data_IF_101008275700
#
_entry.id   IF_101008275700
#
_cell.length_a   1.000
_cell.length_b   1.000
_cell.length_c   1.000
_cell.angle_alpha   90.00
_cell.angle_beta   90.00
_cell.angle_gamma   90.00
#
_symmetry.space_group_name_H-M   'P 1'
#
loop_
_entity.id
_entity.type
_entity.pdbx_description
1 polymer ?
#
# COMPACT_ATOMS: atom_id res chain seq x y z
N UNK A 1 29.07 27.89 31.56
CA UNK A 1 28.53 26.41 31.37
C UNK A 1 26.76 27.03 31.48
N UNK A 2 26.24 27.45 30.29
CA UNK A 2 25.21 27.54 30.03
C UNK A 2 24.00 26.23 29.64
N UNK A 3 22.60 26.07 30.28
CA UNK A 3 21.25 25.52 30.00
C UNK A 3 20.96 25.98 29.02
N UNK A 4 20.33 25.80 28.11
CA UNK A 4 19.37 26.22 26.67
C UNK A 4 18.40 24.70 26.83
N UNK A 5 17.24 24.88 26.44
CA UNK A 5 16.01 24.08 25.68
C UNK A 5 16.32 24.52 23.82
N UNK A 6 17.27 23.56 23.45
CA UNK A 6 16.87 23.87 21.69
C UNK A 6 16.91 22.67 20.97
N UNK A 7 16.69 22.76 19.62
CA UNK A 7 16.37 22.07 18.49
C UNK A 7 17.63 21.27 17.89
N UNK A 8 18.17 20.11 17.98
CA UNK A 8 19.33 19.60 17.68
C UNK A 8 19.16 18.88 16.78
N UNK A 9 19.49 19.26 15.28
CA UNK A 9 19.79 18.40 14.03
C UNK A 9 21.17 17.19 13.97
N UNK A 10 20.92 16.46 13.97
CA UNK A 10 22.14 15.51 13.70
C UNK A 10 21.98 15.24 12.21
N UNK A 11 22.94 14.87 11.42
CA UNK A 11 22.70 14.77 9.73
C UNK A 11 24.38 13.59 9.77
N UNK A 12 23.93 12.78 8.74
CA UNK A 12 25.04 11.83 8.54
C UNK A 12 25.11 10.79 7.00
N UNK A 13 26.15 10.68 6.47
CA UNK A 13 25.75 10.05 5.12
C UNK A 13 25.61 8.61 5.01
N UNK A 14 24.56 8.47 4.66
CA UNK A 14 24.35 6.71 4.09
C UNK A 14 25.32 6.35 3.45
N UNK A 15 25.99 4.95 4.07
CA UNK A 15 26.57 3.84 3.50
C UNK A 15 28.21 4.69 2.97
N UNK A 16 28.78 6.13 3.60
CA UNK A 16 29.76 6.84 3.38
C UNK A 16 31.22 5.95 3.08
N UNK A 17 31.60 4.31 3.94
CA UNK A 17 32.28 3.38 3.90
C UNK A 17 32.36 2.88 2.58
N UNK A 18 31.44 2.55 1.96
CA UNK A 18 31.03 2.11 0.67
C UNK A 18 31.44 2.63 -0.45
N UNK A 19 30.79 4.24 -0.56
CA UNK A 19 31.07 5.16 -1.24
C UNK A 19 32.48 5.61 -1.00
N UNK A 20 33.61 5.72 -0.47
CA UNK A 20 34.48 5.79 -0.59
C UNK A 20 35.21 5.13 -1.06
N UNK A 21 34.87 3.57 -0.95
CA UNK A 21 35.87 2.49 -2.08
C UNK A 21 35.56 2.69 -3.30
N UNK A 22 34.17 3.16 -3.63
CA UNK A 22 34.05 3.10 -4.97
C UNK A 22 35.09 4.46 -5.64
N UNK A 23 34.96 5.23 -5.39
CA UNK A 23 35.23 6.50 -5.81
C UNK A 23 35.42 7.52 -4.97
N UNK A 24 36.74 7.74 -3.99
CA UNK A 24 37.36 8.75 -3.27
C UNK A 24 37.19 10.04 -3.09
N UNK A 25 37.98 10.69 -4.47
CA UNK A 25 37.61 12.10 -5.03
C UNK A 25 36.21 12.37 -5.54
N UNK A 26 36.28 11.63 -5.95
CA UNK A 26 34.86 12.13 -6.60
C UNK A 26 33.44 12.33 -5.56
N UNK A 27 33.13 11.35 -4.48
CA UNK A 27 32.42 11.32 -3.64
C UNK A 27 33.31 12.50 -2.12
N UNK A 28 34.33 12.92 -2.44
CA UNK A 28 34.76 14.34 -1.57
C UNK A 28 34.53 15.62 -1.82
N UNK A 29 34.56 15.73 -3.17
CA UNK A 29 34.14 17.02 -4.30
C UNK A 29 32.85 16.79 -3.76
N UNK A 30 32.25 16.15 -4.22
CA UNK A 30 30.32 16.20 -4.32
C UNK A 30 29.61 16.75 -2.64
N UNK A 31 30.36 16.03 -2.24
CA UNK A 31 30.38 16.10 -0.41
C UNK A 31 30.64 17.25 -0.12
N UNK A 32 31.79 17.81 -0.48
CA UNK A 32 31.86 19.70 0.07
C UNK A 32 31.07 20.63 -1.33
N UNK A 33 30.80 20.50 -1.84
CA UNK A 33 29.53 21.07 -2.82
C UNK A 33 28.77 20.83 -2.42
N UNK A 34 27.88 19.93 -1.91
CA UNK A 34 26.68 19.83 -1.33
C UNK A 34 26.61 20.48 0.47
N UNK A 35 27.70 20.32 0.86
CA UNK A 35 27.77 21.07 2.15
C UNK A 35 27.70 22.44 1.77
N UNK A 36 28.58 23.09 1.05
CA UNK A 36 28.90 24.20 1.09
C UNK A 36 27.91 25.35 -0.17
N UNK A 37 27.33 24.68 -0.74
CA UNK A 37 25.97 24.68 -1.74
C UNK A 37 24.70 24.81 -1.09
N UNK A 38 24.41 23.97 -0.39
CA UNK A 38 23.11 23.48 0.16
C UNK A 38 22.87 23.18 1.34
N UNK A 39 24.05 22.47 2.08
CA UNK A 39 23.75 22.66 4.06
C UNK A 39 23.80 23.82 4.67
N UNK A 40 25.16 24.69 4.19
CA UNK A 40 25.69 25.76 5.00
C UNK A 40 24.36 27.07 4.56
N UNK A 41 23.88 27.00 2.98
CA UNK A 41 22.92 28.00 3.22
C UNK A 41 21.98 27.83 3.65
N UNK A 42 21.26 26.86 3.73
CA UNK A 42 19.53 26.57 4.18
C UNK A 42 19.47 26.51 5.64
N UNK A 43 21.05 26.35 6.60
CA UNK A 43 20.93 25.97 7.78
C UNK A 43 21.19 27.67 8.22
N UNK A 44 21.67 28.65 7.37
CA UNK A 44 22.02 30.02 7.86
C UNK A 44 20.77 30.63 7.39
N UNK A 45 20.31 30.86 6.00
CA UNK A 45 18.93 31.22 6.41
C UNK A 45 17.72 31.06 7.36
N UNK A 46 18.24 29.99 7.94
CA UNK A 46 16.74 29.37 9.30
C UNK A 46 17.36 29.60 10.53
N UNK A 47 18.47 29.91 10.20
CA UNK A 47 19.33 31.12 11.81
C UNK A 47 19.86 29.65 12.81
N UNK A 48 20.09 28.57 11.80
CA UNK A 48 20.90 27.40 12.28
C UNK A 48 22.39 27.82 12.59
N UNK A 49 22.93 26.96 13.56
CA UNK A 49 24.71 27.29 13.99
C UNK A 49 24.99 25.83 13.89
N UNK A 50 25.73 25.90 13.36
CA UNK A 50 26.81 24.67 12.91
C UNK A 50 27.88 24.26 14.59
N UNK A 51 27.25 23.27 14.75
CA UNK A 51 28.20 22.84 16.12
C UNK A 51 29.95 22.44 15.53
N UNK A 52 29.09 21.26 15.18
CA UNK A 52 30.20 20.78 14.54
C UNK A 52 30.02 19.70 13.61
N UNK A 53 31.31 19.35 12.97
CA UNK A 53 31.61 18.65 11.58
C UNK A 53 32.16 17.43 11.92
N UNK A 54 31.56 16.48 11.67
CA UNK A 54 32.24 14.82 12.08
C UNK A 54 32.31 14.12 10.54
N UNK A 55 33.49 14.39 10.16
CA UNK A 55 33.39 14.05 8.89
C UNK A 55 32.33 14.11 7.47
N UNK A 56 31.30 13.08 7.81
CA UNK A 56 30.85 13.00 6.91
C UNK A 56 29.25 13.37 7.23
N UNK A 57 29.31 13.70 8.64
CA UNK A 57 28.17 13.76 9.71
C UNK A 57 28.19 15.38 10.20
N UNK A 58 27.16 16.07 10.62
CA UNK A 58 27.14 17.31 11.38
C UNK A 58 26.13 17.11 12.60
N UNK A 59 26.83 18.42 13.55
CA UNK A 59 25.33 18.56 14.62
C UNK A 59 25.32 20.01 14.54
N UNK A 60 23.96 20.24 14.29
CA UNK A 60 23.55 21.73 14.28
C UNK A 60 22.37 22.12 15.15
N UNK A 61 22.68 23.63 15.89
CA UNK A 61 21.34 23.76 16.78
C UNK A 61 21.03 24.87 16.06
N UNK A 62 19.25 24.85 16.51
CA UNK A 62 18.16 25.87 16.21
C UNK A 62 17.92 26.15 17.36
N UNK A 63 16.80 27.30 17.52
CA UNK A 63 16.05 28.24 18.15
C UNK A 63 15.45 27.69 18.67
N UNK A 64 14.62 27.12 17.17
CA UNK A 64 13.15 27.01 16.59
C UNK A 64 12.85 25.27 15.92
N UNK A 65 12.25 24.46 16.56
CA UNK A 65 12.34 22.90 15.90
C UNK A 65 11.60 23.17 14.81
N UNK A 66 10.69 24.27 14.65
CA UNK A 66 9.79 24.56 13.16
C UNK A 66 11.40 24.75 11.98
N UNK A 67 11.92 25.20 12.71
CA UNK A 67 13.13 25.99 11.52
C UNK A 67 13.94 24.51 11.39
N UNK A 68 14.42 24.07 12.15
CA UNK A 68 14.86 22.73 12.18
C UNK A 68 14.65 21.90 10.83
N UNK A 69 13.43 21.36 11.56
CA UNK A 69 12.25 20.50 10.51
C UNK A 69 12.23 21.05 9.31
N UNK A 70 11.92 22.17 9.07
CA UNK A 70 12.16 22.56 7.52
C UNK A 70 13.34 22.66 6.91
N UNK A 71 14.21 23.07 7.56
CA UNK A 71 15.31 23.02 6.88
C UNK A 71 16.00 21.46 6.41
N UNK A 72 15.54 20.77 7.36
CA UNK A 72 15.90 18.99 6.60
C UNK A 72 15.51 18.73 5.90
N UNK A 73 13.78 19.05 5.58
CA UNK A 73 12.36 18.75 4.15
C UNK A 73 13.67 19.47 3.15
N UNK A 74 13.93 20.94 3.22
CA UNK A 74 14.37 21.49 2.06
C UNK A 74 15.56 20.96 1.85
N UNK A 75 16.54 19.95 3.01
CA UNK A 75 17.97 19.35 2.29
C UNK A 75 17.42 18.38 1.30
N UNK A 76 17.07 17.27 2.49
CA UNK A 76 16.23 16.32 1.81
C UNK A 76 15.27 16.41 0.24
N UNK A 77 14.98 17.42 0.00
CA UNK A 77 14.19 17.53 -1.19
C UNK A 77 14.83 18.03 -2.14
N UNK A 78 16.21 19.20 -2.32
CA UNK A 78 17.37 19.67 -2.88
C UNK A 78 18.37 18.17 -3.12
N UNK A 79 18.60 17.87 -2.13
CA UNK A 79 19.40 15.91 -1.99
C UNK A 79 19.04 15.44 -3.47
N UNK A 80 17.61 15.25 -3.18
CA UNK A 80 16.53 13.98 -4.49
C UNK A 80 17.22 14.80 -5.67
N UNK A 81 16.87 15.86 -5.51
CA UNK A 81 17.11 16.53 -7.37
C UNK A 81 18.63 16.50 -8.09
N UNK A 82 19.12 17.18 -6.61
CA UNK A 82 20.56 16.81 -7.24
C UNK A 82 21.46 15.49 -7.54
N UNK A 83 21.18 14.14 -6.60
CA UNK A 83 21.10 12.52 -6.84
C UNK A 83 20.90 11.95 -7.83
N UNK A 84 19.31 12.69 -8.37
CA UNK A 84 18.34 11.62 -8.93
C UNK A 84 18.76 11.18 -10.62
N UNK A 85 19.72 12.30 -11.10
CA UNK A 85 20.23 11.61 -12.53
C UNK A 85 21.70 10.75 -12.35
N UNK A 86 21.78 10.75 -11.15
CA UNK A 86 22.93 9.68 -10.73
C UNK A 86 22.45 8.17 -10.67
N UNK A 87 23.01 7.22 -10.92
CA UNK A 87 22.99 5.71 -10.91
C UNK A 87 22.39 5.61 -9.22
N UNK A 88 21.76 4.86 -8.42
CA UNK A 88 21.27 4.40 -7.20
C UNK A 88 22.07 4.26 -6.39
N UNK A 89 23.76 3.40 -7.19
CA UNK A 89 24.54 2.77 -6.45
C UNK A 89 25.41 3.93 -5.99
N UNK A 90 25.38 5.20 -6.48
CA UNK A 90 26.70 5.59 -6.39
C UNK A 90 25.90 7.35 -5.73
N UNK A 91 24.72 7.22 -5.82
CA UNK A 91 24.31 8.20 -4.95
C UNK A 91 24.45 8.59 -3.55
N UNK A 92 24.92 10.26 -3.49
CA UNK A 92 25.03 10.44 -2.06
C UNK A 92 23.23 10.38 -0.91
N UNK A 93 23.05 9.92 -0.38
CA UNK A 93 22.05 10.07 0.35
C UNK A 93 22.14 10.36 2.00
N UNK A 94 21.79 11.47 2.40
CA UNK A 94 21.47 11.76 4.64
C UNK A 94 20.65 10.88 4.77
N UNK A 95 20.78 10.85 5.71
CA UNK A 95 19.97 10.88 7.15
C UNK A 95 20.14 11.41 8.21
N UNK A 96 19.12 12.21 8.90
CA UNK A 96 18.70 13.63 9.50
C UNK A 96 17.72 13.24 10.56
N UNK A 97 18.36 13.11 11.70
CA UNK A 97 17.71 12.79 13.79
C UNK A 97 17.33 14.48 14.04
N UNK A 98 16.05 14.96 14.52
CA UNK A 98 16.12 16.33 15.00
C UNK A 98 14.89 15.86 16.51
N UNK A 99 16.24 16.08 17.72
CA UNK A 99 15.50 16.38 18.80
C UNK A 99 15.24 17.94 19.64
N UNK A 100 13.76 17.63 20.03
CA UNK A 100 14.24 18.97 21.10
C UNK A 100 14.46 18.65 22.74
N UNK A 101 15.38 19.28 23.28
CA UNK A 101 15.86 19.23 24.37
C UNK A 101 16.87 19.79 25.32
N UNK A 102 17.15 19.81 26.53
CA UNK A 102 17.97 20.55 27.56
C UNK A 102 19.34 20.39 27.02
N UNK A 103 20.27 21.24 26.96
CA UNK A 103 21.73 21.02 26.09
C UNK A 103 22.83 21.92 27.47
N UNK A 104 23.64 20.94 27.69
CA UNK A 104 25.25 21.95 28.28
C UNK A 104 25.44 22.81 27.24
N UNK A 105 26.01 23.95 27.08
CA UNK A 105 26.99 24.55 25.97
C UNK A 105 28.09 25.14 26.66
N UNK A 106 29.53 24.60 26.25
CA UNK A 106 30.73 24.55 26.99
C UNK A 106 31.58 24.87 25.64
N UNK A 107 32.60 25.81 25.68
CA UNK A 107 33.97 25.76 24.92
C UNK A 107 33.23 25.74 23.22
N UNK A 108 31.50 26.99 22.64
CA UNK A 108 31.64 26.18 21.11
C UNK A 108 30.38 25.04 21.16
N UNK A 109 30.98 24.10 22.19
CA UNK A 109 30.21 22.96 21.92
C UNK A 109 28.57 23.07 22.59
N UNK A 110 28.04 21.59 22.59
CA UNK A 110 26.71 21.20 23.14
C UNK A 110 26.73 19.46 23.45
N UNK A 111 26.55 19.54 24.90
CA UNK A 111 26.37 18.33 25.14
C UNK A 111 25.34 17.97 26.44
N UNK A 112 24.95 17.05 26.10
CA UNK A 112 23.83 16.23 27.20
C UNK A 112 23.03 15.10 26.33
N UNK A 113 21.73 14.72 26.89
CA UNK A 113 21.06 13.65 26.52
C UNK A 113 20.10 13.74 25.38
N UNK A 114 19.64 15.01 25.25
CA UNK A 114 19.47 15.56 24.04
C UNK A 114 19.94 15.53 22.55
N UNK A 115 21.30 15.67 22.67
CA UNK A 115 22.41 15.56 21.38
C UNK A 115 22.13 14.07 20.90
N UNK A 116 22.23 13.12 22.20
CA UNK A 116 22.21 11.69 21.60
C UNK A 116 21.37 11.35 21.77
N UNK A 117 20.10 11.74 21.99
CA UNK A 117 18.75 11.80 21.11
C UNK A 117 18.69 11.68 19.76
N UNK A 118 18.92 13.03 19.39
CA UNK A 118 19.49 13.48 17.85
C UNK A 118 20.06 12.72 16.87
N UNK A 119 21.65 12.12 17.59
CA UNK A 119 22.14 11.34 16.43
C UNK A 119 21.72 10.50 16.93
N UNK A 120 20.53 9.71 17.29
CA UNK A 120 19.98 8.20 17.66
C UNK A 120 19.41 7.78 16.69
N UNK A 121 18.04 9.15 16.58
CA UNK A 121 17.38 9.54 15.64
C UNK A 121 17.47 9.29 14.30
N UNK A 122 18.56 10.26 13.93
CA UNK A 122 19.40 9.97 12.99
C UNK A 122 19.68 8.62 12.43
N UNK A 123 20.38 7.44 13.06
CA UNK A 123 20.41 6.62 12.92
C UNK A 123 19.59 5.30 12.65
N UNK A 124 18.31 6.08 12.70
CA UNK A 124 16.42 5.06 12.92
C UNK A 124 15.87 6.36 11.44
N UNK A 125 16.54 6.90 11.07
CA UNK A 125 16.16 7.67 9.85
C UNK A 125 16.44 6.54 8.55
N UNK A 126 16.09 6.12 7.57
CA UNK A 126 16.17 5.41 6.14
C UNK A 126 16.64 6.51 5.37
N UNK A 127 17.80 5.90 4.70
CA UNK A 127 18.63 7.05 3.58
C UNK A 127 17.81 7.60 3.02
N UNK A 128 17.88 9.33 2.79
CA UNK A 128 17.26 10.27 2.49
C UNK A 128 16.27 10.38 3.35
N UNK A 129 15.48 9.99 4.34
CA UNK A 129 14.71 10.21 5.52
C UNK A 129 15.07 11.19 6.52
N UNK A 130 14.16 11.75 7.69
CA UNK A 130 13.93 12.07 8.41
C UNK A 130 13.29 11.64 9.27
N UNK A 131 13.88 11.56 10.36
CA UNK A 131 13.39 10.81 12.01
C UNK A 131 13.37 12.31 13.12
N UNK A 132 12.24 12.19 13.93
CA UNK A 132 11.94 13.24 15.02
C UNK A 132 11.26 12.47 16.27
N UNK A 133 11.88 13.15 17.45
CA UNK A 133 11.29 12.94 18.41
C UNK A 133 9.42 13.09 18.31
N UNK A 134 8.84 12.50 19.47
CA UNK A 134 7.34 13.27 19.91
C UNK A 134 7.42 14.42 20.44
N UNK A 135 8.31 15.16 20.62
CA UNK A 135 8.31 16.28 21.60
C UNK A 135 8.44 17.52 19.92
N UNK A 136 9.26 16.87 19.05
CA UNK A 136 9.72 17.75 17.62
C UNK A 136 8.01 17.78 16.90
N UNK A 137 7.58 16.61 16.68
CA UNK A 137 6.38 16.59 16.28
C UNK A 137 5.54 16.90 16.57
N UNK A 138 4.73 17.35 17.40
CA UNK A 138 4.05 18.05 18.54
C UNK A 138 4.27 19.98 18.37
N UNK A 139 5.18 20.02 18.24
CA UNK A 139 5.68 21.45 18.03
C UNK A 139 5.75 21.99 16.82
N UNK A 140 5.69 21.02 16.12
CA UNK A 140 5.56 21.76 14.43
C UNK A 140 3.95 20.81 13.60
N UNK A 141 3.14 20.25 14.41
CA UNK A 141 1.84 19.75 13.89
C UNK A 141 1.49 20.60 13.32
N UNK A 142 0.88 21.90 13.75
CA UNK A 142 -0.09 22.61 13.36
C UNK A 142 0.68 23.98 12.40
N UNK A 143 2.20 23.82 12.57
CA UNK A 143 2.87 24.67 11.38
C UNK A 143 3.85 24.01 10.20
N UNK A 144 3.82 22.86 10.01
CA UNK A 144 4.25 22.39 9.03
C UNK A 144 3.41 21.20 8.69
N UNK A 145 2.88 21.45 7.67
CA UNK A 145 2.05 20.42 6.97
C UNK A 145 3.04 19.52 5.95
N UNK A 146 3.70 18.78 6.73
CA UNK A 146 3.68 17.47 6.35
C UNK A 146 3.93 16.11 6.58
N UNK A 147 3.69 15.10 5.97
CA UNK A 147 3.05 13.75 6.67
C UNK A 147 4.99 13.16 7.41
N UNK A 148 4.00 12.41 8.69
CA UNK A 148 5.03 11.52 9.11
C UNK A 148 4.47 10.60 9.63
N UNK A 149 5.02 9.61 9.43
CA UNK A 149 4.96 8.58 9.88
C UNK A 149 5.11 7.72 11.16
N UNK A 150 3.90 7.19 11.97
CA UNK A 150 4.35 7.04 13.47
C UNK A 150 5.24 5.80 13.57
N UNK A 151 6.60 5.71 14.22
CA UNK A 151 6.90 4.50 14.47
C UNK A 151 7.02 3.92 15.71
N UNK A 152 6.20 4.66 16.68
CA UNK A 152 5.98 3.92 17.83
C UNK A 152 7.00 4.69 18.66
N UNK A 153 7.20 3.26 19.68
CA UNK A 153 8.34 3.52 20.82
C UNK A 153 9.19 3.01 20.45
N UNK A 154 10.24 3.71 20.54
CA UNK A 154 12.29 3.15 19.83
C UNK A 154 12.80 3.23 21.35
N UNK A 155 13.25 1.79 21.41
CA UNK A 155 14.53 1.62 22.43
C UNK A 155 15.95 1.87 21.74
N UNK A 156 16.57 2.93 22.28
CA UNK A 156 17.74 3.24 21.45
C UNK A 156 18.94 3.19 22.89
N UNK A 157 20.11 2.72 22.32
CA UNK A 157 21.23 2.59 22.79
C UNK A 157 21.25 3.71 24.46
N UNK A 158 21.94 3.58 25.40
CA UNK A 158 21.85 3.93 26.57
C UNK A 158 21.55 5.49 26.56
N UNK A 159 19.66 5.08 26.65
CA UNK A 159 18.60 5.86 27.45
C UNK A 159 17.92 4.79 27.67
N UNK A 160 17.49 4.81 29.00
CA UNK A 160 16.66 3.98 29.90
C UNK A 160 14.96 4.13 29.50
N UNK A 161 14.57 4.71 28.83
CA UNK A 161 13.28 4.95 28.44
C UNK A 161 13.51 4.77 27.03
N UNK A 162 11.98 4.35 26.52
CA UNK A 162 11.35 4.23 24.90
C UNK A 162 11.34 5.77 24.41
N UNK A 163 11.13 5.98 23.78
CA UNK A 163 11.26 7.29 22.48
C UNK A 163 10.58 7.12 21.50
N UNK A 164 9.28 7.89 21.26
CA UNK A 164 8.17 7.58 20.37
C UNK A 164 9.08 8.43 19.44
N UNK A 165 9.04 7.44 18.24
CA UNK A 165 9.68 8.56 17.06
C UNK A 165 8.55 8.58 15.56
N UNK A 166 8.57 9.61 14.88
CA UNK A 166 8.16 9.89 13.72
C UNK A 166 8.75 10.17 12.56
N UNK A 167 8.62 9.66 11.06
CA UNK A 167 9.59 9.85 10.31
C UNK A 167 9.08 10.29 8.75
N UNK A 168 9.75 11.59 8.43
CA UNK A 168 9.23 11.42 7.08
C UNK A 168 10.15 10.65 5.84
N UNK A 169 10.01 10.84 4.81
CA UNK A 169 10.24 10.41 3.61
C UNK A 169 9.73 11.52 2.52
N UNK A 170 10.77 11.58 1.27
CA UNK A 170 10.62 12.34 0.03
C UNK A 170 9.28 11.86 -0.46
N UNK A 171 9.40 10.56 -0.27
CA UNK A 171 7.60 9.69 -0.63
C UNK A 171 7.09 9.70 0.48
N UNK A 172 7.18 10.31 1.42
CA UNK A 172 5.77 10.52 2.21
C UNK A 172 4.70 11.63 1.67
N UNK A 173 3.78 11.17 1.01
CA UNK A 173 3.06 11.83 0.34
C UNK A 173 2.01 12.66 2.07
N UNK A 174 1.47 13.38 1.98
CA UNK A 174 1.01 13.99 2.82
C UNK A 174 -0.27 13.06 3.22
N UNK A 175 -0.84 13.29 4.55
CA UNK A 175 -2.43 12.46 4.60
C UNK A 175 -3.26 13.66 3.51
N UNK A 176 -2.96 13.41 2.38
CA UNK A 176 -4.02 14.03 1.65
C UNK A 176 -5.35 14.52 2.83
N UNK A 177 -5.92 15.91 2.24
CA UNK A 177 -6.73 16.31 3.21
C UNK A 177 -7.66 15.14 3.55
N UNK A 178 -7.81 14.98 5.52
CA UNK A 178 -8.48 14.04 5.86
C UNK A 178 -9.68 13.95 4.83
N UNK A 179 -9.95 12.41 4.21
CA UNK A 179 -10.98 12.65 3.59
C UNK A 179 -12.11 13.31 4.60
N UNK A 180 -13.38 14.01 3.61
CA UNK A 180 -14.30 14.34 5.11
C UNK A 180 -14.82 12.90 5.81
N UNK A 181 -15.17 13.43 7.10
CA UNK A 181 -15.54 12.18 7.84
C UNK A 181 -16.86 11.57 7.00
N UNK A 182 -17.90 11.67 6.08
CA UNK A 182 -18.29 11.05 5.40
C UNK A 182 -17.80 10.41 4.18
N UNK A 183 -16.66 10.46 3.59
CA UNK A 183 -15.84 9.74 2.75
C UNK A 183 -15.29 8.66 3.22
N UNK A 184 -14.80 9.04 4.68
CA UNK A 184 -14.26 7.74 5.46
C UNK A 184 -15.38 6.83 6.03
N UNK A 185 -16.71 7.60 6.35
CA UNK A 185 -17.52 6.45 6.29
C UNK A 185 -18.13 5.44 5.98
N UNK A 186 -18.06 4.01 5.76
CA UNK A 186 -18.53 3.48 5.45
C UNK A 186 -20.20 3.25 5.80
N UNK A 187 -21.01 3.42 4.88
CA UNK A 187 -22.57 3.34 4.50
C UNK A 187 -22.85 2.12 3.65
N UNK A 188 -23.21 1.01 4.00
CA UNK A 188 -24.17 -0.30 3.74
C UNK A 188 -25.08 0.01 2.97
N UNK A 189 -25.31 0.14 1.97
CA UNK A 189 -27.12 0.14 1.20
C UNK A 189 -26.93 -0.99 0.50
N UNK A 190 -28.21 -1.61 0.32
CA UNK A 190 -29.00 -2.81 -0.32
C UNK A 190 -29.29 -2.46 -1.68
N UNK A 191 -29.25 -2.84 -2.81
CA UNK A 191 -29.65 -3.46 -4.08
C UNK A 191 -30.14 -4.41 -4.39
N UNK A 192 -31.76 -4.63 -4.77
CA UNK A 192 -32.31 -6.08 -5.65
C UNK A 192 -31.69 -6.36 -7.08
N UNK A 193 -31.37 -7.43 -7.06
CA UNK A 193 -31.11 -7.78 -8.50
C UNK A 193 -31.92 -8.18 -9.01
N UNK A 194 -32.06 -8.26 -10.94
CA UNK A 194 -33.63 -8.90 -11.46
C UNK A 194 -34.05 -10.04 -10.98
N UNK A 195 -33.27 -11.30 -10.30
CA UNK A 195 -33.44 -12.40 -9.96
C UNK A 195 -34.03 -12.59 -8.95
N UNK A 196 -34.22 -11.13 -7.26
CA UNK A 196 -34.99 -10.57 -6.27
C UNK A 196 -33.70 -10.84 -5.26
N UNK A 197 -32.33 -11.64 -5.56
CA UNK A 197 -31.30 -11.33 -4.35
C UNK A 197 -31.00 -9.73 -4.17
N UNK A 198 -30.69 -9.90 -2.49
CA UNK A 198 -30.55 -8.36 -2.24
C UNK A 198 -28.87 -8.39 -2.15
N UNK A 199 -28.29 -7.30 -2.72
CA UNK A 199 -26.69 -7.16 -2.95
C UNK A 199 -26.32 -6.01 -2.12
N UNK A 200 -26.06 -6.42 -0.66
CA UNK A 200 -24.86 -5.60 0.18
C UNK A 200 -23.91 -4.84 -0.87
N UNK A 201 -23.70 -3.53 -0.29
CA UNK A 201 -22.96 -2.28 -1.36
C UNK A 201 -22.71 -1.45 -0.55
N UNK A 202 -21.33 -0.77 -0.70
CA UNK A 202 -21.14 0.90 -0.17
C UNK A 202 -20.22 1.32 -1.24
N UNK A 203 -19.87 2.34 -0.75
CA UNK A 203 -19.46 3.82 -1.34
C UNK A 203 -18.08 4.49 -0.55
N UNK A 204 -17.25 4.64 -0.66
CA UNK A 204 -15.83 5.27 -0.06
C UNK A 204 -14.99 6.33 -0.89
N UNK A 205 -14.44 7.17 -0.16
CA UNK A 205 -13.75 8.34 -1.40
C UNK A 205 -14.42 9.42 -2.08
N UNK A 206 -13.72 9.55 -3.18
CA UNK A 206 -14.30 10.87 -4.03
C UNK A 206 -13.36 10.82 -5.41
N UNK A 207 -13.61 11.65 -6.15
CA UNK A 207 -13.22 10.84 -7.55
C UNK A 207 -13.73 10.38 -8.45
N UNK A 208 -12.77 9.99 -9.53
CA UNK A 208 -13.17 9.11 -10.49
C UNK A 208 -13.58 7.56 -9.53
N UNK A 209 -15.52 6.97 -10.76
CA UNK A 209 -15.50 6.11 -10.36
C UNK A 209 -15.24 4.61 -10.14
N UNK A 210 -14.56 4.21 -9.51
CA UNK A 210 -14.31 3.07 -8.85
C UNK A 210 -15.33 1.87 -8.85
N UNK A 211 -15.48 0.99 -9.50
CA UNK A 211 -15.95 -0.12 -9.26
C UNK A 211 -15.24 -1.61 -8.82
N UNK A 212 -14.82 -1.80 -7.97
CA UNK A 212 -14.71 -3.39 -7.16
C UNK A 212 -15.48 -4.67 -7.53
N UNK A 213 -14.97 -5.15 -8.71
CA UNK A 213 -15.22 -6.57 -8.56
C UNK A 213 -15.35 -7.40 -7.53
N UNK A 214 -16.24 -8.31 -7.78
CA UNK A 214 -15.60 -9.20 -6.31
C UNK A 214 -15.01 -10.20 -6.15
N UNK A 215 -14.43 -10.84 -5.10
CA UNK A 215 -13.33 -11.66 -4.76
C UNK A 215 -13.58 -12.84 -3.83
N UNK A 216 -12.76 -13.51 -3.95
CA UNK A 216 -12.70 -14.45 -3.19
C UNK A 216 -11.57 -14.06 -1.35
N UNK A 217 -12.64 -13.94 -0.11
CA UNK A 217 -14.12 -13.57 -0.23
C UNK A 217 -14.37 -12.11 0.31
N UNK A 218 -15.33 -11.48 0.40
CA UNK A 218 -15.14 -10.61 1.01
C UNK A 218 -16.60 -10.04 2.00
N UNK A 219 -16.48 -9.26 2.43
CA UNK A 219 -17.71 -8.95 3.81
C UNK A 219 -17.13 -7.69 3.81
N UNK A 220 -18.09 -6.40 3.54
CA UNK A 220 -18.37 -4.94 3.68
C UNK A 220 -17.47 -4.27 4.95
N UNK A 221 -18.73 -5.26 6.31
CA UNK A 221 -18.03 -4.38 7.78
C UNK A 221 -16.85 -4.80 7.79
N UNK A 222 -16.31 -6.19 7.66
CA UNK A 222 -15.37 -6.93 8.70
C UNK A 222 -13.94 -6.56 7.77
N UNK A 223 -14.35 -6.72 6.16
CA UNK A 223 -12.72 -5.79 5.36
C UNK A 223 -12.65 -4.19 5.90
N UNK A 224 -13.78 -3.87 6.57
CA UNK A 224 -13.29 -2.43 6.70
C UNK A 224 -12.74 -1.75 8.05
N UNK A 225 -12.74 -3.06 9.04
CA UNK A 225 -12.02 -3.40 10.23
C UNK A 225 -11.03 -4.11 10.27
N UNK A 226 -10.62 -5.04 8.98
CA UNK A 226 -8.87 -5.73 8.87
C UNK A 226 -8.02 -5.32 9.03
N UNK A 227 -6.69 -5.79 9.74
CA UNK A 227 -5.80 -5.30 8.80
C UNK A 227 -5.06 -5.60 7.75
N UNK A 228 -5.84 -6.19 7.09
CA UNK A 228 -5.17 -6.38 5.65
C UNK A 228 -6.18 -5.76 4.88
N UNK A 229 -7.28 -5.69 4.68
CA UNK A 229 -8.27 -5.16 4.11
C UNK A 229 -8.34 -3.49 4.51
N UNK A 230 -8.45 -2.92 5.58
CA UNK A 230 -8.44 -1.35 5.77
C UNK A 230 -7.02 -0.80 4.90
N UNK A 231 -5.92 -0.87 5.44
CA UNK A 231 -4.82 -0.04 4.53
C UNK A 231 -5.44 0.03 2.74
N UNK A 232 -5.65 -1.59 1.91
CA UNK A 232 -6.33 -1.46 0.92
C UNK A 232 -7.77 -0.06 0.86
N UNK A 233 -8.21 -0.20 1.48
CA UNK A 233 -9.47 0.73 1.66
C UNK A 233 -9.47 2.38 1.77
N UNK A 234 -8.14 2.70 3.12
CA UNK A 234 -8.07 3.99 2.85
C UNK A 234 -7.30 4.21 2.04
N UNK A 235 -6.25 3.76 1.30
CA UNK A 235 -5.63 4.18 -0.10
C UNK A 235 -6.19 3.89 -1.11
N UNK A 236 -7.42 3.38 -1.51
CA UNK A 236 -8.04 3.35 -2.74
C UNK A 236 -9.21 4.67 -2.76
N UNK A 237 -9.72 5.12 -1.27
CA UNK A 237 -10.43 6.10 -0.86
C UNK A 237 -10.02 7.54 -1.28
N UNK A 238 -8.84 7.23 -1.40
CA UNK A 238 -7.59 8.84 -1.40
C UNK A 238 -7.30 9.14 -2.72
N UNK A 239 -7.78 7.40 -3.58
CA UNK A 239 -7.27 7.87 -4.94
C UNK A 239 -8.53 7.77 -5.90
N UNK A 240 -9.85 7.45 -5.78
CA UNK A 240 -10.95 7.39 -6.42
C UNK A 240 -11.99 7.14 -5.66
N UNK A 241 -13.14 7.70 -5.98
CA UNK A 241 -14.86 7.01 -5.56
C UNK A 241 -14.60 5.69 -5.79
N UNK A 242 -14.32 4.98 -4.57
CA UNK A 242 -14.49 3.71 -4.65
C UNK A 242 -15.74 2.81 -4.30
N UNK A 243 -16.81 1.80 -5.05
CA UNK A 243 -17.84 1.22 -4.99
C UNK A 243 -17.23 0.09 -4.59
N UNK A 244 -18.05 -0.67 -3.91
CA UNK A 244 -17.55 -2.03 -3.38
C UNK A 244 -19.01 -2.62 -3.16
N UNK A 245 -19.11 -4.28 -3.05
CA UNK A 245 -20.20 -4.57 -2.91
C UNK A 245 -20.10 -6.44 -2.53
N UNK A 246 -20.83 -7.11 -1.47
CA UNK A 246 -20.48 -8.22 -1.00
C UNK A 246 -21.56 -9.12 -2.32
N UNK A 247 -20.59 -9.56 -2.84
CA UNK A 247 -21.21 -10.74 -3.99
C UNK A 247 -22.77 -11.74 -3.28
N UNK A 248 -23.33 -11.84 -4.13
CA UNK A 248 -24.49 -13.22 -3.84
C UNK A 248 -23.60 -14.04 -3.42
N UNK A 249 -24.14 -15.17 -1.91
CA UNK A 249 -23.79 -16.38 -1.30
C UNK A 249 -22.55 -15.42 -0.14
N UNK A 250 -22.24 -14.31 -0.04
CA UNK A 250 -21.29 -13.69 0.74
C UNK A 250 -21.69 -12.45 1.89
N UNK A 251 -21.33 -12.29 2.86
CA UNK A 251 -21.13 -11.02 3.87
C UNK A 251 -22.61 -10.77 4.11
N UNK A 252 -22.98 -9.80 3.78
CA UNK A 252 -24.48 -9.09 4.06
C UNK A 252 -24.92 -9.62 3.30
N UNK A 253 -24.53 -9.75 1.82
CA UNK A 253 -25.64 -10.14 0.61
C UNK A 253 -26.42 -11.53 1.09
N UNK A 254 -27.45 -11.34 -0.05
CA UNK A 254 -28.18 -12.73 0.66
C UNK A 254 -27.57 -14.60 0.14
N UNK A 255 -27.43 -14.93 1.02
CA UNK A 255 -26.62 -16.27 0.97
C UNK A 255 -27.16 -17.34 0.63
N UNK A 256 -28.74 -17.62 0.52
CA UNK A 256 -28.95 -18.63 -0.44
C UNK A 256 -29.93 -18.26 -1.56
N UNK A 257 -29.03 -18.12 -2.88
CA UNK A 257 -29.16 -17.56 -3.77
C UNK A 257 -29.62 -18.93 -4.46
N UNK A 258 -30.38 -18.73 -6.29
CA UNK A 258 -30.49 -20.06 -7.10
C UNK A 258 -29.38 -20.31 -7.75
N UNK A 259 -28.62 -19.06 -8.35
CA UNK A 259 -27.51 -19.46 -9.21
C UNK A 259 -26.39 -18.76 -9.14
N UNK A 260 -25.07 -19.41 -8.84
CA UNK A 260 -24.12 -18.99 -8.60
C UNK A 260 -22.75 -19.21 -10.04
N UNK A 261 -22.79 -17.84 -10.74
CA UNK A 261 -22.73 -18.09 -12.18
C UNK A 261 -21.89 -16.99 -12.18
N UNK A 262 -21.11 -16.65 -13.47
CA UNK A 262 -20.46 -15.52 -13.87
C UNK A 262 -21.66 -14.61 -14.81
N UNK A 263 -22.72 -15.23 -14.93
CA UNK A 263 -23.86 -14.07 -15.94
C UNK A 263 -24.18 -13.47 -14.57
N UNK A 264 -24.61 -14.34 -13.63
CA UNK A 264 -25.08 -13.64 -12.45
C UNK A 264 -24.14 -12.47 -11.31
N UNK A 265 -22.88 -13.16 -11.53
CA UNK A 265 -22.00 -12.17 -11.01
C UNK A 265 -21.77 -11.22 -11.71
N UNK A 266 -21.78 -11.20 -12.91
CA UNK A 266 -21.97 -9.38 -13.95
C UNK A 266 -23.10 -8.83 -13.62
N UNK A 267 -24.03 -9.40 -13.62
CA UNK A 267 -25.28 -8.97 -13.54
C UNK A 267 -25.51 -8.29 -12.06
N UNK A 268 -25.18 -8.90 -10.80
CA UNK A 268 -24.96 -8.04 -9.48
C UNK A 268 -24.08 -6.63 -10.06
N UNK A 269 -23.08 -7.04 -10.49
CA UNK A 269 -21.96 -6.04 -10.91
C UNK A 269 -23.05 -4.83 -11.63
N UNK A 270 -23.68 -5.00 -12.42
CA UNK A 270 -24.74 -4.09 -12.94
C UNK A 270 -25.61 -3.51 -11.93
N UNK A 271 -26.22 -4.24 -11.52
CA UNK A 271 -27.26 -3.82 -10.14
C UNK A 271 -26.30 -3.07 -9.63
N UNK A 272 -25.30 -3.34 -8.81
CA UNK A 272 -24.74 -2.52 -7.76
C UNK A 272 -24.06 -1.11 -9.01
N UNK A 273 -23.86 -0.99 -9.99
CA UNK A 273 -23.32 -0.16 -10.79
C UNK A 273 -24.74 0.94 -10.85
N UNK A 274 -25.62 0.66 -10.99
CA UNK A 274 -26.83 1.07 -11.07
C UNK A 274 -27.21 2.01 -9.74
N UNK A 275 -27.67 1.18 -8.96
CA UNK A 275 -27.65 1.64 -7.62
C UNK A 275 -26.83 2.78 -7.16
N UNK A 276 -25.66 2.76 -7.39
CA UNK A 276 -24.52 3.73 -6.92
C UNK A 276 -24.73 5.41 -8.07
N UNK A 277 -25.38 4.93 -8.61
CA UNK A 277 -25.23 5.78 -10.05
C UNK A 277 -24.00 6.05 -10.69
N UNK A 278 -23.31 5.22 -11.14
CA UNK A 278 -22.62 4.82 -11.79
C UNK A 278 -22.77 4.67 -13.59
N UNK A 279 -22.52 5.63 -14.14
CA UNK A 279 -22.48 5.77 -15.51
C UNK A 279 -21.39 5.53 -16.41
N UNK A 280 -20.20 5.95 -16.17
CA UNK A 280 -19.19 5.65 -17.09
C UNK A 280 -18.00 5.00 -15.74
N UNK A 281 -17.57 4.72 -15.28
CA UNK A 281 -16.14 4.04 -14.25
C UNK A 281 -15.18 3.00 -14.62
N UNK A 282 -14.38 2.82 -13.91
CA UNK A 282 -13.20 2.12 -14.30
C UNK A 282 -14.14 0.79 -13.31
N UNK A 283 -13.03 -0.43 -13.87
CA UNK A 283 -12.95 -1.93 -13.12
C UNK A 283 -11.66 -2.21 -12.31
N UNK A 284 -11.93 -2.47 -11.22
CA UNK A 284 -10.77 -3.08 -10.66
C UNK A 284 -11.46 -4.62 -9.92
N UNK A 285 -10.67 -5.77 -11.04
CA UNK A 285 -10.25 -6.49 -10.98
C UNK A 285 -9.92 -7.26 -9.96
N UNK A 286 -9.47 -8.09 -9.03
CA UNK A 286 -8.87 -8.94 -8.36
C UNK A 286 -9.22 -10.45 -8.75
N UNK A 287 -7.58 -11.08 -8.20
CA UNK A 287 -8.33 -12.40 -8.31
C UNK A 287 -9.64 -13.39 -9.26
N UNK A 288 -10.20 -13.85 -8.74
CA UNK A 288 -11.46 -14.23 -9.70
C UNK A 288 -12.21 -12.65 -10.47
N UNK A 289 -12.46 -11.77 -9.66
CA UNK A 289 -13.02 -10.55 -10.21
C UNK A 289 -12.21 -10.45 -11.24
N UNK A 290 -11.08 -10.53 -11.66
CA UNK A 290 -10.50 -9.85 -13.53
C UNK A 290 -11.76 -10.55 -14.25
N UNK A 291 -11.88 -12.17 -14.62
CA UNK A 291 -12.27 -12.49 -15.21
C UNK A 291 -13.90 -12.05 -15.59
N UNK A 292 -14.66 -11.63 -14.25
CA UNK A 292 -16.09 -10.85 -14.72
C UNK A 292 -15.26 -9.66 -14.83
N UNK A 293 -14.52 -8.56 -14.51
CA UNK A 293 -14.14 -7.51 -15.55
C UNK A 293 -14.28 -7.57 -16.81
N UNK A 294 -13.49 -8.74 -17.14
CA UNK A 294 -12.77 -8.34 -18.55
C UNK A 294 -14.90 -8.68 -19.53
N UNK A 295 -15.42 -9.97 -18.88
CA UNK A 295 -17.32 -10.24 -19.47
C UNK A 295 -17.71 -8.69 -19.79
N UNK A 296 -17.49 -8.36 -18.26
CA UNK A 296 -18.24 -6.85 -18.27
C UNK A 296 -18.02 -5.92 -18.95
N UNK A 297 -16.65 -5.55 -19.26
CA UNK A 297 -16.38 -4.63 -19.89
C UNK A 297 -16.59 -5.11 -21.30
N UNK A 298 -16.81 -6.07 -22.16
CA UNK A 298 -16.84 -6.57 -23.36
C UNK A 298 -18.39 -6.57 -23.91
N UNK A 299 -19.21 -6.65 -22.47
CA UNK A 299 -20.78 -6.81 -22.03
C UNK A 299 -21.24 -5.13 -22.44
N UNK A 300 -21.07 -4.12 -22.08
CA UNK A 300 -20.96 -2.77 -21.32
C UNK A 300 -20.12 -1.81 -21.83
N UNK A 301 -19.29 -1.72 -23.07
CA UNK A 301 -18.37 -1.09 -23.23
C UNK A 301 -18.50 0.33 -23.25
N UNK A 302 -19.56 0.89 -22.99
CA UNK A 302 -19.81 2.13 -22.85
C UNK A 302 -19.63 2.67 -21.64
N UNK A 303 -19.86 2.12 -20.13
CA UNK A 303 -20.00 2.11 -18.84
C UNK A 303 -18.52 1.82 -18.65
N UNK A 304 -17.52 1.26 -19.09
CA UNK A 304 -16.31 1.04 -18.79
C UNK A 304 -15.01 1.86 -19.28
N UNK A 305 -14.23 2.51 -18.57
CA UNK A 305 -13.75 3.53 -18.88
C UNK A 305 -12.00 2.68 -18.88
N UNK A 306 -11.78 1.91 -18.18
CA UNK A 306 -10.43 1.60 -18.43
C UNK A 306 -10.47 0.14 -17.35
N UNK A 307 -9.50 -1.35 -17.38
CA UNK A 307 -9.09 -2.44 -16.65
C UNK A 307 -8.51 -2.01 -15.52
N UNK A 308 -8.14 -2.08 -14.33
CA UNK A 308 -7.03 -2.60 -13.55
C UNK A 308 -7.69 -4.08 -13.35
N UNK A 309 -6.17 -5.14 -13.63
CA UNK A 309 -6.28 -6.49 -12.81
C UNK A 309 -5.41 -7.28 -12.26
N UNK A 310 -5.52 -7.42 -10.55
CA UNK A 310 -4.36 -7.84 -10.03
C UNK A 310 -4.83 -9.65 -9.65
N UNK A 311 -3.63 -10.06 -10.30
CA UNK A 311 -3.50 -11.41 -9.36
C UNK A 311 -4.57 -12.50 -10.04
N UNK A 312 -4.86 -12.06 -11.17
CA UNK A 312 -6.08 -12.71 -11.87
C UNK A 312 -5.93 -14.02 -12.75
N UNK A 313 -7.01 -14.82 -13.35
CA UNK A 313 -7.02 -15.20 -14.50
C UNK A 313 -7.91 -15.51 -15.32
N UNK A 314 -8.50 -15.59 -16.75
CA UNK A 314 -9.15 -15.43 -17.41
C UNK A 314 -9.83 -17.06 -17.46
N UNK A 315 -8.94 -17.68 -17.22
CA UNK A 315 -9.63 -19.28 -16.91
C UNK A 315 -9.24 -20.08 -16.03
N UNK A 316 -10.31 -20.72 -14.98
CA UNK A 316 -10.57 -21.07 -14.11
C UNK A 316 -9.49 -22.45 -13.83
N UNK A 317 -8.98 -22.78 -12.29
CA UNK A 317 -8.10 -23.70 -12.35
C UNK A 317 -8.35 -25.53 -13.59
N UNK A 318 -10.03 -25.60 -14.07
CA UNK A 318 -10.35 -27.01 -14.82
C UNK A 318 -10.00 -26.81 -15.70
N UNK A 319 -9.70 -25.73 -16.59
CA UNK A 319 -9.95 -25.14 -17.85
C UNK A 319 -7.88 -24.79 -17.98
N UNK A 320 -7.50 -24.93 -16.97
CA UNK A 320 -5.73 -25.12 -17.00
C UNK A 320 -5.14 -25.77 -17.90
N UNK A 321 -4.07 -26.52 -18.20
CA UNK A 321 -3.42 -27.92 -18.97
C UNK A 321 -2.59 -27.80 -17.88
N UNK A 322 -1.91 -27.75 -16.86
CA UNK A 322 -1.46 -28.37 -15.70
C UNK A 322 -1.73 -29.22 -14.89
N UNK A 323 -1.19 -30.30 -14.81
CA UNK A 323 -2.24 -31.89 -14.08
C UNK A 323 -2.54 -31.62 -13.00
N UNK A 324 -1.79 -31.13 -12.03
CA UNK A 324 -1.83 -30.04 -10.07
C UNK A 324 -3.03 -29.39 -10.01
N UNK A 325 -3.30 -28.65 -10.92
CA UNK A 325 -4.44 -27.71 -10.88
C UNK A 325 -5.85 -28.64 -10.88
N UNK A 326 -5.94 -29.91 -11.17
CA UNK A 326 -7.38 -30.57 -11.06
C UNK A 326 -7.18 -31.35 -9.76
N UNK A 327 -6.12 -31.58 -9.52
CA UNK A 327 -5.90 -32.01 -8.02
C UNK A 327 -6.13 -31.05 -6.87
N UNK A 328 -5.56 -29.77 -6.98
CA UNK A 328 -5.47 -28.85 -5.64
C UNK A 328 -7.33 -28.37 -5.86
N UNK A 329 -7.72 -28.46 -7.07
CA UNK A 329 -9.44 -28.32 -7.12
C UNK A 329 -10.08 -29.30 -6.34
N UNK A 330 -9.69 -30.28 -6.49
CA UNK A 330 -10.41 -31.56 -5.64
C UNK A 330 -10.02 -31.47 -3.77
N UNK A 331 -8.63 -31.15 -3.59
CA UNK A 331 -8.23 -31.33 -2.30
C UNK A 331 -8.94 -29.57 -1.64
N UNK A 332 -9.17 -28.82 -2.34
CA UNK A 332 -9.97 -27.25 -1.52
C UNK A 332 -11.31 -28.08 -1.77
N UNK A 333 -11.67 -28.38 -2.31
CA UNK A 333 -13.36 -28.98 -2.50
C UNK A 333 -13.76 -30.24 -1.31
N UNK A 334 -13.04 -30.96 -1.04
CA UNK A 334 -12.79 -32.06 0.54
C UNK A 334 -12.96 -30.32 1.70
N UNK A 335 -11.89 -29.60 1.65
CA UNK A 335 -11.43 -28.81 3.04
C UNK A 335 -12.64 -27.37 2.97
N UNK A 336 -13.48 -27.50 1.79
CA UNK A 336 -14.63 -26.63 1.90
C UNK A 336 -15.89 -27.21 2.74
N UNK A 337 -15.83 -28.26 1.79
CA UNK A 337 -16.96 -29.47 2.48
C UNK A 337 -17.03 -29.80 3.64
N UNK A 338 -16.34 -30.32 4.17
CA UNK A 338 -15.61 -31.06 5.56
C UNK A 338 -15.28 -30.19 6.47
N UNK A 339 -14.73 -29.10 6.66
CA UNK A 339 -13.54 -28.07 7.30
C UNK A 339 -14.55 -26.88 7.06
N UNK A 340 -14.86 -25.88 6.53
CA UNK A 340 -15.11 -24.62 6.48
C UNK A 340 -15.93 -24.10 7.68
N UNK A 341 -16.82 -24.67 7.92
CA UNK A 341 -17.85 -23.99 9.58
C UNK A 341 -17.18 -24.66 10.53
N UNK A 342 -16.06 -25.79 10.63
CA UNK A 342 -15.13 -26.03 11.76
C UNK A 342 -14.84 -24.49 12.74
N UNK A 343 -15.26 -25.28 13.86
CA UNK A 343 -14.51 -24.39 14.53
C UNK A 343 -12.74 -24.29 14.77
N UNK A 344 -12.15 -25.68 14.47
CA UNK A 344 -10.78 -25.76 14.58
C UNK A 344 -10.31 -24.83 12.45
N UNK A 345 -9.42 -23.91 12.89
CA UNK A 345 -8.85 -23.09 11.70
C UNK A 345 -8.03 -24.06 10.44
N UNK A 346 -7.66 -25.15 10.82
CA UNK A 346 -6.76 -25.75 10.11
C UNK A 346 -7.29 -25.85 8.45
N UNK A 347 -8.06 -26.50 8.48
CA UNK A 347 -9.06 -26.59 7.12
C UNK A 347 -9.03 -24.74 6.19
N UNK A 348 -9.35 -24.04 6.84
CA UNK A 348 -9.21 -22.55 6.28
C UNK A 348 -7.93 -22.28 5.96
N UNK A 349 -6.79 -22.48 7.36
CA UNK A 349 -5.37 -22.15 7.61
C UNK A 349 -4.68 -22.71 5.78
N UNK A 350 -5.27 -24.28 5.28
CA UNK A 350 -4.76 -24.58 4.19
C UNK A 350 -5.55 -23.40 3.12
N UNK A 351 -6.22 -22.70 3.26
CA UNK A 351 -6.63 -21.36 2.00
C UNK A 351 -5.27 -20.31 2.57
N UNK A 352 -5.55 -20.20 3.40
CA UNK A 352 -4.90 -19.02 3.91
C UNK A 352 -3.19 -18.53 3.74
N UNK A 353 -2.75 -20.04 3.89
CA UNK A 353 -1.16 -20.12 3.92
C UNK A 353 -1.19 -20.34 2.25
N UNK A 354 -2.29 -20.41 1.51
CA UNK A 354 -1.75 -20.45 0.14
C UNK A 354 -1.87 -18.86 -0.84
N UNK A 355 -3.11 -18.43 -0.14
CA UNK A 355 -3.10 -16.88 -0.43
C UNK A 355 -2.41 -15.52 0.16
N UNK A 356 -1.58 -16.21 1.41
CA UNK A 356 -0.54 -15.11 2.01
C UNK A 356 0.11 -15.74 2.80
N UNK A 357 1.13 -16.68 1.91
CA UNK A 357 1.89 -17.31 2.64
C UNK A 357 3.28 -16.52 3.72
N UNK A 358 3.76 -15.59 3.02
CA UNK A 358 4.22 -14.93 3.81
C UNK A 358 3.85 -13.52 5.16
N UNK A 359 2.59 -14.32 5.63
CA UNK A 359 1.30 -13.17 6.33
C UNK A 359 2.29 -13.87 7.77
N UNK A 360 2.04 -12.91 8.73
CA UNK A 360 2.18 -12.66 10.10
C UNK A 360 1.41 -14.04 10.77
N UNK A 361 0.81 -14.23 11.81
CA UNK A 361 0.32 -15.40 11.98
C UNK A 361 -1.11 -14.17 12.62
N UNK A 362 -1.02 -13.12 13.23
CA UNK A 362 -2.38 -12.45 13.59
C UNK A 362 -3.20 -12.40 11.92
N UNK A 363 -2.01 -11.93 11.00
CA UNK A 363 -2.56 -11.75 10.14
C UNK A 363 -3.89 -12.63 9.26
N UNK A 364 -2.82 -13.79 9.21
CA UNK A 364 -3.46 -15.29 8.86
C UNK A 364 -4.92 -15.25 9.53
N UNK A 365 -4.42 -15.54 11.29
CA UNK A 365 -6.16 -15.87 11.69
C UNK A 365 -7.13 -14.64 11.34
N UNK A 366 -6.64 -13.49 11.32
CA UNK A 366 -7.84 -12.24 10.70
C UNK A 366 -8.65 -12.83 9.31
N UNK A 367 -7.53 -13.32 8.30
CA UNK A 367 -8.49 -13.88 7.50
C UNK A 367 -8.74 -15.48 6.76
N UNK A 368 -8.30 -16.27 8.12
CA UNK A 368 -9.02 -17.67 8.65
C UNK A 368 -10.46 -17.19 8.96
N UNK A 369 -10.66 -16.04 9.80
CA UNK A 369 -11.99 -15.68 10.20
C UNK A 369 -12.72 -15.08 9.49
N UNK A 370 -12.24 -13.98 8.58
CA UNK A 370 -12.87 -13.64 7.35
C UNK A 370 -13.58 -14.88 6.31
N UNK A 371 -12.66 -16.03 6.27
CA UNK A 371 -13.74 -16.76 5.37
C UNK A 371 -14.62 -17.18 5.80
N UNK A 372 -14.60 -17.70 7.32
CA UNK A 372 -15.82 -18.56 8.43
C UNK A 372 -16.62 -17.67 8.24
N UNK A 373 -16.52 -16.25 8.26
CA UNK A 373 -17.94 -15.06 8.39
C UNK A 373 -18.69 -14.74 6.96
N UNK A 374 -17.77 -14.45 5.94
CA UNK A 374 -18.06 -13.75 4.94
C UNK A 374 -19.25 -15.52 4.26
N UNK A 375 -19.38 -16.45 3.85
CA UNK A 375 -20.19 -17.07 3.41
C UNK A 375 -20.15 -18.60 4.14
N UNK A 376 -21.60 -19.57 3.91
CA UNK A 376 -21.87 -20.75 4.08
C UNK A 376 -20.45 -21.73 3.42
N UNK A 377 -20.75 -23.03 3.84
CA UNK A 377 -19.90 -24.29 3.10
C UNK A 377 -20.45 -24.48 2.12
N UNK A 378 -21.57 -24.20 1.47
CA UNK A 378 -22.29 -24.73 0.69
C UNK A 378 -22.29 -23.22 -0.54
N UNK A 379 -22.55 -22.24 -0.08
CA UNK A 379 -22.21 -21.06 -0.78
C UNK A 379 -20.36 -21.43 -1.46
N UNK A 380 -19.74 -21.15 -0.69
CA UNK A 380 -18.31 -21.24 -0.72
C UNK A 380 -17.80 -22.56 -2.03
N UNK A 381 -18.61 -23.82 -1.69
CA UNK A 381 -18.22 -24.83 -2.87
C UNK A 381 -18.91 -24.24 -4.15
N UNK A 382 -20.16 -23.84 -4.30
CA UNK A 382 -20.97 -23.17 -5.55
C UNK A 382 -19.98 -21.80 -6.03
N UNK A 383 -18.92 -21.05 -5.31
CA UNK A 383 -18.41 -20.28 -6.18
C UNK A 383 -17.01 -20.54 -6.17
N UNK A 384 -16.38 -22.03 -5.59
CA UNK A 384 -15.19 -22.93 -5.84
C UNK A 384 -15.37 -23.33 -7.66
N UNK A 385 -16.23 -24.13 -7.31
CA UNK A 385 -16.90 -24.81 -8.53
C UNK A 385 -16.90 -23.58 -10.01
N UNK A 386 -18.06 -22.24 -9.80
CA UNK A 386 -17.65 -21.68 -10.83
C UNK A 386 -16.74 -21.22 -11.01
N UNK A 387 -15.60 -20.55 -10.20
CA UNK A 387 -14.25 -20.15 -10.76
C UNK A 387 -12.98 -21.13 -10.78
N UNK A 388 -13.40 -22.22 -10.49
CA UNK A 388 -12.69 -23.29 -11.34
C UNK A 388 -13.12 -23.24 -12.42
N UNK A 389 -13.89 -23.72 -13.36
CA UNK A 389 -14.79 -23.76 -14.22
C UNK A 389 -15.21 -22.74 -15.35
N UNK A 390 -14.46 -21.13 -14.76
CA UNK A 390 -14.44 -20.18 -15.68
C UNK A 390 -13.46 -19.79 -16.95
N UNK A 391 -13.96 -19.66 -17.94
CA UNK A 391 -12.93 -19.39 -19.70
C UNK A 391 -13.84 -18.27 -19.91
N UNK A 392 -12.99 -17.03 -19.76
CA UNK A 392 -13.17 -15.96 -20.75
C UNK A 392 -12.11 -15.30 -21.28
N UNK A 393 -11.47 -16.60 -21.91
CA UNK A 393 -10.33 -16.11 -22.95
C UNK A 393 -10.38 -16.05 -24.24
N UNK A 394 -11.21 -16.32 -24.87
CA UNK A 394 -12.22 -15.56 -26.01
C UNK A 394 -12.39 -14.08 -25.70
N UNK A 395 -13.55 -13.81 -24.55
CA UNK A 395 -14.19 -12.52 -24.29
C UNK A 395 -12.67 -11.54 -24.09
N UNK A 396 -11.58 -12.04 -23.47
CA UNK A 396 -10.23 -11.32 -23.25
C UNK A 396 -9.78 -10.33 -24.61
N UNK A 397 -10.33 -11.07 -26.04
CA UNK A 397 -9.86 -10.77 -27.03
C UNK A 397 -10.27 -9.56 -27.67
N UNK A 398 -11.49 -9.26 -26.60
CA UNK A 398 -12.70 -8.33 -27.66
C UNK A 398 -12.77 -7.10 -26.69
N UNK A 399 -11.92 -7.04 -25.49
CA UNK A 399 -11.35 -5.74 -24.66
C UNK A 399 -10.75 -4.98 -25.42
N UNK A 400 -11.72 -3.87 -25.52
CA UNK A 400 -11.35 -2.42 -26.29
C UNK A 400 -11.07 -1.19 -25.28
N UNK A 401 -10.75 -1.41 -23.82
CA UNK A 401 -11.03 -0.31 -23.11
C UNK A 401 -9.54 -0.63 -22.66
N UNK A 402 -8.68 0.88 -21.77
CA UNK A 402 -7.00 0.58 -21.38
C UNK A 402 -7.03 -0.55 -19.90
N UNK A 403 -6.04 -1.22 -20.43
CA UNK A 403 -5.97 -2.12 -19.30
C UNK A 403 -4.88 -2.23 -18.73
N UNK A 404 -4.74 -2.10 -17.28
CA UNK A 404 -3.41 -2.74 -16.27
C UNK A 404 -3.69 -3.88 -15.51
N UNK A 405 -2.89 -4.71 -15.69
CA UNK A 405 -2.44 -6.32 -15.70
C UNK A 405 -1.52 -6.40 -14.84
N UNK A 406 -1.36 -6.65 -13.20
CA UNK A 406 -0.41 -6.61 -12.21
C UNK A 406 -0.50 -8.09 -11.79
N UNK A 407 0.82 -8.63 -11.19
CA UNK A 407 0.47 -9.99 -10.85
C UNK A 407 2.13 -10.44 -10.15
N UNK A 408 1.90 -11.10 -8.65
CA UNK A 408 3.10 -11.31 -8.10
C UNK A 408 4.00 -12.75 -8.65
N UNK A 409 4.90 -12.37 -8.87
CA UNK A 409 5.73 -13.66 -9.20
C UNK A 409 5.49 -14.87 -8.61
N UNK A 410 5.85 -14.88 -7.03
CA UNK A 410 5.49 -15.72 -6.68
C UNK A 410 3.91 -16.35 -6.06
N UNK A 411 3.03 -15.95 -6.98
CA UNK A 411 1.31 -15.94 -6.13
C UNK A 411 1.22 -17.83 -6.39
N UNK A 412 1.06 -18.08 -6.01
CA UNK A 412 0.06 -19.53 -5.47
C UNK A 412 -0.98 -19.72 -5.96
N UNK A 413 -2.04 -19.23 -5.59
CA UNK A 413 -3.49 -18.86 -6.08
C UNK A 413 -3.73 -19.03 -7.57
N UNK A 414 -3.32 -18.15 -8.36
CA UNK A 414 -3.05 -18.08 -9.50
C UNK A 414 -1.42 -17.79 -10.02
N UNK A 415 -1.10 -18.80 -10.91
CA UNK A 415 -0.03 -18.86 -11.49
C UNK A 415 0.43 -17.18 -12.34
N UNK A 416 2.01 -17.23 -12.23
CA UNK A 416 2.25 -15.90 -13.15
C UNK A 416 1.78 -16.19 -14.29
N UNK A 417 1.57 -17.07 -14.72
CA UNK A 417 1.48 -17.69 -16.40
C UNK A 417 -0.31 -17.29 -16.83
N UNK A 418 -1.14 -17.04 -15.49
CA UNK A 418 -1.83 -16.58 -16.04
C UNK A 418 -2.31 -14.86 -16.17
N UNK A 419 -1.54 -14.01 -15.78
CA UNK A 419 -1.34 -12.93 -15.53
C UNK A 419 -0.90 -12.30 -16.78
N UNK A 420 0.52 -13.11 -17.27
CA UNK A 420 0.80 -12.84 -18.79
C UNK A 420 0.64 -13.50 -20.16
N UNK A 421 -0.80 -14.07 -19.02
CA UNK A 421 -1.97 -15.00 -20.80
C UNK A 421 -2.88 -13.63 -20.66
N UNK A 422 -3.36 -12.92 -19.96
CA UNK A 422 -4.22 -12.09 -19.82
C UNK A 422 -3.52 -10.96 -20.59
N UNK A 423 -2.33 -10.41 -20.06
CA UNK A 423 -1.99 -9.40 -20.99
C UNK A 423 -1.74 -9.88 -22.32
N UNK A 424 -1.15 -10.94 -23.02
CA UNK A 424 -1.13 -11.28 -24.08
C UNK A 424 -2.94 -11.23 -24.91
N UNK A 425 -3.62 -11.74 -24.01
CA UNK A 425 -5.01 -11.83 -24.74
C UNK A 425 -5.47 -10.74 -25.03
N UNK A 426 -5.43 -9.81 -23.72
CA UNK A 426 -6.28 -8.49 -23.93
C UNK A 426 -5.28 -7.41 -24.77
N UNK A 427 -6.08 -6.70 -25.83
CA UNK A 427 -5.10 -5.59 -26.86
C UNK A 427 -5.07 -4.92 -25.91
N UNK A 428 -3.53 -4.43 -26.50
CA UNK A 428 -2.76 -2.81 -25.64
C UNK A 428 -2.74 -3.02 -24.42
N UNK A 429 -2.94 -4.52 -23.51
CA UNK A 429 -2.80 -4.15 -22.23
C UNK A 429 -1.37 -4.00 -21.92
N UNK A 430 -0.88 -3.30 -20.28
CA UNK A 430 0.08 -2.69 -19.65
C UNK A 430 0.55 -4.31 -18.94
N UNK A 431 1.42 -5.13 -18.70
CA UNK A 431 1.66 -6.26 -17.45
C UNK A 431 2.92 -5.43 -16.88
N UNK A 432 2.80 -5.77 -15.45
CA UNK A 432 3.69 -5.13 -14.31
C UNK A 432 3.81 -6.11 -13.22
N UNK A 433 5.05 -6.78 -13.40
CA UNK A 433 5.46 -7.81 -12.53
C UNK A 433 5.90 -7.33 -10.87
N UNK A 434 4.79 -7.72 -9.93
CA UNK A 434 5.11 -7.77 -8.50
C UNK A 434 6.24 -8.60 -7.63
N UNK A 435 6.89 -8.32 -7.11
CA UNK A 435 7.40 -8.71 -6.25
C UNK A 435 6.53 -9.36 -5.00
N UNK A 436 7.18 -10.80 -4.55
CA UNK A 436 6.82 -11.53 -3.59
C UNK A 436 5.85 -12.73 -4.07
N UNK A 437 5.26 -13.33 -2.78
CA UNK A 437 4.43 -14.47 -3.13
C UNK A 437 3.06 -14.48 -2.69
N UNK A 438 2.55 -13.58 -1.96
CA UNK A 438 1.17 -12.87 -1.59
C UNK A 438 0.00 -12.80 -3.08
N UNK A 439 -0.85 -14.01 -3.01
CA UNK A 439 -1.78 -13.42 -3.85
C UNK A 439 -2.58 -11.94 -3.58
N UNK A 440 -3.04 -12.27 -2.01
CA UNK A 440 -3.30 -10.81 -1.14
C UNK A 440 -2.34 -9.83 -1.01
N UNK A 441 -2.20 -8.55 -1.42
CA UNK A 441 -1.24 -7.53 -0.83
C UNK A 441 -1.20 -7.16 0.80
N UNK A 442 -0.44 -7.36 0.93
CA UNK A 442 -0.05 -6.79 2.72
C UNK A 442 0.52 -5.45 2.72
N UNK A 443 0.14 -4.50 3.35
CA UNK A 443 0.54 -3.61 4.09
C UNK A 443 2.44 -3.62 3.88
N UNK A 444 2.75 -2.35 4.17
CA UNK A 444 4.67 -2.93 4.57
C UNK A 444 5.21 -3.79 3.12
N UNK A 445 4.67 -4.09 2.36
CA UNK A 445 5.48 -4.83 1.04
C UNK A 445 5.72 -4.23 -0.02
N UNK A 446 7.05 -4.20 -0.59
CA UNK A 446 7.26 -3.97 -2.08
C UNK A 446 6.04 -3.94 -2.82
N UNK A 447 5.28 -5.23 -2.72
CA UNK A 447 4.52 -5.19 -3.76
C UNK A 447 2.94 -4.42 -3.74
N UNK A 448 2.67 -3.99 -2.53
CA UNK A 448 1.67 -3.16 -2.08
C UNK A 448 1.78 -1.78 -2.39
N UNK A 449 3.28 -1.26 -2.48
CA UNK A 449 3.35 -0.15 -2.86
C UNK A 449 3.90 0.30 -4.43
N UNK A 450 4.11 -0.91 -4.68
CA UNK A 450 4.45 -1.08 -6.41
C UNK A 450 3.16 -1.26 -6.94
N UNK A 451 2.02 -1.53 -6.51
CA UNK A 451 0.89 -1.72 -7.01
C UNK A 451 -0.19 -0.26 -7.05
N UNK A 452 0.40 0.16 -6.00
CA UNK A 452 -0.41 1.55 -5.83
C UNK A 452 -0.19 2.66 -6.68
N UNK A 453 0.90 2.80 -6.90
CA UNK A 453 1.71 3.80 -7.66
C UNK A 453 1.77 3.80 -8.91
N UNK A 454 1.58 2.28 -9.57
CA UNK A 454 1.09 1.80 -11.04
C UNK A 454 -0.65 2.21 -11.14
N UNK A 455 -1.60 1.92 -10.29
CA UNK A 455 -2.48 2.10 -10.10
C UNK A 455 -2.93 3.55 -10.28
N UNK A 456 -2.17 4.57 -9.18
CA UNK A 456 -2.78 5.85 -9.18
C UNK A 456 -2.10 6.22 -10.54
N UNK A 457 -1.11 6.31 -11.17
CA UNK A 457 -0.50 6.60 -12.61
C UNK A 457 -1.44 6.23 -13.54
N UNK A 458 -2.19 4.72 -13.59
CA UNK A 458 -2.47 4.43 -14.63
C UNK A 458 -4.02 4.86 -14.01
N UNK A 459 -4.95 5.02 -13.16
CA UNK A 459 -6.26 6.11 -13.34
C UNK A 459 -6.20 7.32 -13.37
N UNK A 460 -4.90 7.98 -12.83
CA UNK A 460 -4.76 9.43 -13.54
C UNK A 460 -4.67 9.64 -15.44
N UNK A 461 -4.17 8.34 -16.17
CA UNK A 461 -3.64 8.81 -17.35
C UNK A 461 -5.51 8.85 -17.94
N UNK A 462 -6.01 7.97 -17.53
CA UNK A 462 -7.52 7.47 -17.48
C UNK A 462 -8.80 8.38 -17.29
N UNK A 463 -8.49 9.17 -16.43
CA UNK A 463 -9.44 10.04 -15.95
C UNK A 463 -9.99 11.13 -16.75
N UNK A 464 -10.94 10.87 -17.46
CA UNK A 464 -11.32 11.72 -18.25
C UNK A 464 -12.45 12.42 -18.34
#
# INVERSE_FOLDING_TARGET
MERRLTAILAADMAGYSRLMEQNEEDILTRQKVHRTELFDPQIATRGGRIVKTTGDGMLVEFASAQDAVRCAINIQVAMADREGASPEERRILYRLGINLGDVLFEDGDIFGDGVNVASRLEGLAKPGGICISDIVHQAVADKIKVPFRDMGNQRVKNISRPIRVWQWTPDASLPSSELPKAAQQQQVQFATAPDGVQIAWASIGQGMPVLKAPNWLNHLEYEWRSPIWHPWLVRLARLCRLVRFDQRGNGLSDWGVEAVSEGAMTGDMSTVAAAAGLSRFALLGISQGCSFSVRYAVENPEQVTCLVLLGGFLRGRLKRTQPDQKHLYKLGTMMIRDGWGSTNPVFRHFFTTTFMPDAQPEMAANFDELQRIATSPEAAMRIWKMNSTVDVTELAKQVNVPTLVLHCIGDRVAPIEEGRLMATLIPNATFVELPGNNHVLMEDTAAFEQFFDEYSRFLTAYNQ
#
